data_IF_939949397972
#
_entry.id   IF_939949397972
#
_cell.length_a   1.000
_cell.length_b   1.000
_cell.length_c   1.000
_cell.angle_alpha   90.00
_cell.angle_beta   90.00
_cell.angle_gamma   90.00
#
_symmetry.space_group_name_H-M   'P 1'
#
loop_
_entity.id
_entity.type
_entity.pdbx_description
1 polymer ?
#
# COMPACT_ATOMS: atom_id res chain seq x y z
N UNK A 1 0.25 40.05 -36.90
CA UNK A 1 0.21 39.52 -35.45
C UNK A 1 -0.23 38.45 -35.25
N UNK A 2 1.02 37.52 -35.14
CA UNK A 2 0.71 36.02 -34.80
C UNK A 2 0.09 35.99 -33.33
N UNK A 3 -1.05 35.28 -33.55
CA UNK A 3 -1.28 34.70 -31.77
C UNK A 3 -1.09 33.45 -31.96
N UNK A 4 -0.13 32.58 -30.86
CA UNK A 4 0.40 31.48 -30.38
C UNK A 4 -0.76 30.71 -29.66
N UNK A 5 -0.92 29.94 -30.04
CA UNK A 5 -2.36 29.69 -29.21
C UNK A 5 -2.65 27.89 -28.71
N UNK A 6 -1.76 27.47 -28.67
CA UNK A 6 -1.92 25.96 -27.38
C UNK A 6 -2.63 25.22 -27.21
N UNK A 7 -2.14 24.19 -28.36
CA UNK A 7 -2.79 22.63 -28.17
C UNK A 7 -3.11 21.99 -26.66
N UNK A 8 -4.10 21.83 -25.88
CA UNK A 8 -4.01 21.37 -24.90
C UNK A 8 -3.75 20.10 -24.75
N UNK A 9 -2.73 19.34 -24.20
CA UNK A 9 -1.97 18.22 -23.99
C UNK A 9 -2.74 17.48 -24.02
N UNK A 10 -2.72 15.90 -24.24
CA UNK A 10 -2.88 14.78 -23.99
C UNK A 10 -2.66 14.20 -22.26
N UNK A 11 -3.38 14.17 -21.27
CA UNK A 11 -3.34 13.23 -20.52
C UNK A 11 -4.69 12.86 -19.73
N UNK A 12 -5.49 12.56 -20.41
CA UNK A 12 -6.28 11.49 -19.70
C UNK A 12 -6.14 9.87 -19.58
N UNK A 13 -5.60 10.34 -18.34
CA UNK A 13 -5.33 8.77 -17.74
C UNK A 13 -6.37 8.36 -17.41
N UNK A 14 -7.02 6.96 -17.73
CA UNK A 14 -7.82 6.34 -17.01
C UNK A 14 -7.86 5.60 -16.03
N UNK A 15 -8.83 6.35 -15.17
CA UNK A 15 -9.32 5.95 -13.87
C UNK A 15 -9.41 4.39 -13.65
N UNK A 16 -8.08 3.72 -12.29
CA UNK A 16 -8.37 2.47 -12.21
C UNK A 16 -9.56 2.19 -11.64
N UNK A 17 -10.52 2.65 -10.76
CA UNK A 17 -11.74 2.47 -9.92
C UNK A 17 -13.13 2.56 -10.85
N UNK A 18 -13.44 2.05 -11.50
CA UNK A 18 -14.59 1.91 -12.46
C UNK A 18 -15.22 0.55 -11.70
N UNK A 19 -15.71 1.29 -10.33
CA UNK A 19 -16.63 -0.01 -9.96
C UNK A 19 -18.15 -0.33 -10.41
N UNK A 20 -18.10 -1.47 -11.11
CA UNK A 20 -19.12 -1.84 -11.77
C UNK A 20 -20.13 -2.75 -10.81
N UNK A 21 -21.19 -2.32 -10.49
CA UNK A 21 -22.36 -2.73 -10.01
C UNK A 21 -23.17 -3.53 -10.93
N UNK A 22 -22.80 -5.08 -10.76
CA UNK A 22 -23.18 -5.90 -11.46
C UNK A 22 -25.52 -5.81 -10.99
N UNK A 23 -25.73 -5.48 -11.62
CA UNK A 23 -27.25 -5.76 -10.74
C UNK A 23 -27.66 -7.09 -11.19
N UNK A 24 -28.25 -7.39 -10.15
CA UNK A 24 -28.57 -9.27 -10.37
C UNK A 24 -30.32 -8.79 -9.78
N UNK A 25 -31.24 -8.57 -10.16
CA UNK A 25 -33.14 -8.41 -10.01
C UNK A 25 -33.05 -10.11 -9.61
N UNK A 26 -33.36 -10.68 -8.05
CA UNK A 26 -34.03 -11.04 -7.97
C UNK A 26 -35.16 -11.23 -6.85
N UNK A 27 -36.30 -10.83 -7.60
CA UNK A 27 -37.56 -10.51 -6.73
C UNK A 27 -38.29 -11.85 -5.44
N UNK A 28 -37.79 -11.71 -4.43
CA UNK A 28 -37.93 -12.88 -3.32
C UNK A 28 -38.17 -11.91 -1.84
N UNK A 29 -39.56 -11.92 -1.35
CA UNK A 29 -40.23 -11.60 -0.29
C UNK A 29 -39.25 -11.53 1.58
N UNK A 30 -38.38 -12.22 0.90
CA UNK A 30 -36.90 -12.31 2.06
C UNK A 30 -36.30 -11.18 2.37
N UNK A 31 -36.35 -9.75 0.96
CA UNK A 31 -35.78 -8.50 1.89
C UNK A 31 -36.65 -8.30 3.23
N UNK A 32 -37.91 -8.72 3.43
CA UNK A 32 -38.28 -7.98 4.60
C UNK A 32 -38.10 -8.96 6.31
N UNK A 33 -36.98 -9.67 5.87
CA UNK A 33 -35.99 -10.61 7.41
C UNK A 33 -35.22 -9.81 7.55
N UNK A 34 -35.66 -8.46 8.53
CA UNK A 34 -34.43 -7.41 8.95
C UNK A 34 -35.16 -6.20 9.20
N UNK A 35 -36.49 -6.41 9.49
CA UNK A 35 -37.02 -5.36 10.16
C UNK A 35 -36.72 -5.00 11.79
N UNK A 36 -35.30 -4.39 12.00
CA UNK A 36 -34.95 -4.90 13.05
C UNK A 36 -35.30 -3.42 13.51
N UNK A 37 -36.30 -3.22 14.22
CA UNK A 37 -36.72 -2.07 15.38
C UNK A 37 -35.14 -2.13 16.52
N UNK A 38 -33.96 -1.52 16.26
CA UNK A 38 -33.09 -1.02 17.44
C UNK A 38 -33.13 0.10 17.37
N UNK A 39 -34.03 0.37 18.87
CA UNK A 39 -34.33 1.05 19.79
C UNK A 39 -32.80 1.84 20.45
N UNK A 40 -32.08 3.37 20.48
CA UNK A 40 -31.33 3.11 20.99
C UNK A 40 -29.81 3.30 20.39
N UNK A 41 -29.75 4.42 19.19
CA UNK A 41 -27.99 4.79 19.44
C UNK A 41 -26.74 4.28 18.88
N UNK A 42 -26.94 2.94 18.18
CA UNK A 42 -25.31 2.70 17.45
C UNK A 42 -25.46 2.23 16.19
N UNK A 43 -24.82 2.56 15.84
CA UNK A 43 -24.46 2.12 13.75
C UNK A 43 -23.86 0.51 14.73
N UNK A 44 -24.34 -0.48 13.72
CA UNK A 44 -23.55 -1.67 13.71
C UNK A 44 -22.85 -2.28 12.23
N UNK A 45 -22.03 -2.65 12.42
CA UNK A 45 -21.47 -3.57 11.39
C UNK A 45 -22.07 -4.45 10.54
N UNK A 46 -22.66 -4.29 9.40
CA UNK A 46 -23.34 -5.48 8.57
C UNK A 46 -22.59 -6.80 8.10
N UNK A 47 -21.35 -7.14 8.21
CA UNK A 47 -20.76 -7.84 8.53
C UNK A 47 -20.40 -8.73 9.47
N UNK A 48 -20.21 -8.18 10.73
CA UNK A 48 -20.32 -8.96 12.25
C UNK A 48 -21.09 -8.70 12.80
N UNK A 49 -21.98 -7.43 12.72
CA UNK A 49 -23.74 -7.29 13.44
C UNK A 49 -23.15 -6.38 15.13
N UNK A 50 -21.54 -6.03 15.32
CA UNK A 50 -21.07 -5.61 16.33
C UNK A 50 -21.03 -3.82 16.20
N UNK A 51 -21.22 -3.25 17.48
CA UNK A 51 -21.41 -2.05 17.04
C UNK A 51 -19.69 -0.93 16.63
N UNK A 52 -20.48 -0.21 15.56
CA UNK A 52 -18.78 0.27 15.18
C UNK A 52 -17.70 0.23 15.71
N UNK A 53 -18.01 0.85 17.08
CA UNK A 53 -16.77 0.78 17.88
C UNK A 53 -16.22 -0.73 18.01
N UNK A 54 -16.93 -1.74 18.54
CA UNK A 54 -16.24 -3.08 18.43
C UNK A 54 -15.95 -3.35 17.40
N UNK A 55 -15.72 -3.19 15.97
CA UNK A 55 -15.70 -3.72 14.78
C UNK A 55 -14.51 -3.66 14.56
N UNK A 56 -13.66 -5.01 14.28
CA UNK A 56 -12.50 -5.19 13.57
C UNK A 56 -12.78 -5.80 12.28
N UNK A 57 -13.52 -5.59 11.51
CA UNK A 57 -13.83 -6.18 10.62
C UNK A 57 -13.37 -5.34 9.19
N UNK A 58 -12.79 -4.46 9.64
CA UNK A 58 -11.83 -3.11 8.70
C UNK A 58 -10.65 -2.96 9.65
N UNK A 59 -10.70 -3.29 10.31
CA UNK A 59 -9.53 -2.94 10.78
C UNK A 59 -8.06 -2.79 10.64
N UNK A 60 -7.28 -2.24 10.24
CA UNK A 60 -6.07 -2.28 9.20
C UNK A 60 -4.86 -2.42 10.15
N UNK A 61 -4.34 -3.15 10.22
CA UNK A 61 -3.22 -4.15 11.64
C UNK A 61 -2.30 -3.50 10.86
N UNK A 62 -1.44 -2.72 11.48
CA UNK A 62 -0.15 -2.07 11.16
C UNK A 62 0.49 -3.54 12.05
N UNK A 63 1.73 -3.54 11.43
CA UNK A 63 2.16 -4.87 12.52
C UNK A 63 3.46 -4.17 13.41
N UNK A 64 3.16 -4.51 14.40
CA UNK A 64 3.80 -3.71 15.74
C UNK A 64 5.29 -4.55 15.24
N UNK A 65 5.98 -3.73 14.93
CA UNK A 65 7.86 -3.38 15.00
C UNK A 65 8.61 -2.20 15.58
N UNK A 66 9.76 -2.72 16.09
CA UNK A 66 10.53 -1.62 16.34
C UNK A 66 10.09 0.20 15.40
N UNK A 67 9.75 0.61 14.55
CA UNK A 67 9.40 1.04 13.32
C UNK A 67 10.73 1.61 12.89
N UNK A 68 11.74 0.86 12.81
CA UNK A 68 12.90 0.92 12.21
C UNK A 68 13.23 0.00 10.86
N UNK A 69 12.76 0.38 9.17
CA UNK A 69 13.24 0.04 8.55
C UNK A 69 14.90 -0.02 8.48
N UNK A 70 15.45 -0.96 8.45
CA UNK A 70 16.51 -1.49 7.73
C UNK A 70 16.86 -2.03 6.76
N UNK A 71 17.72 -1.87 6.33
CA UNK A 71 18.40 -1.74 4.34
C UNK A 71 19.75 -2.35 5.24
N UNK A 72 20.01 -3.89 4.42
CA UNK A 72 20.72 -4.64 3.80
C UNK A 72 20.90 -5.12 2.68
N UNK A 73 22.43 -5.32 2.14
CA UNK A 73 23.33 -5.01 1.36
C UNK A 73 23.11 -7.08 0.96
N UNK A 74 22.78 -7.12 -0.30
CA UNK A 74 22.78 -9.17 -0.12
C UNK A 74 23.66 -9.20 -1.50
N UNK A 75 24.74 -9.56 -1.32
CA UNK A 75 25.64 -10.42 -1.95
C UNK A 75 26.23 -11.90 -2.34
N UNK A 76 25.81 -12.46 -1.14
CA UNK A 76 26.61 -13.82 -1.16
C UNK A 76 25.83 -14.78 -2.37
N UNK A 77 26.10 -15.56 -2.67
CA UNK A 77 25.55 -16.81 -3.66
C UNK A 77 24.74 -16.57 -5.05
N UNK A 78 24.91 -15.24 -5.67
CA UNK A 78 24.21 -14.63 -6.53
C UNK A 78 25.02 -14.44 -7.75
N UNK A 79 26.11 -14.80 -7.63
CA UNK A 79 27.30 -15.08 -9.12
C UNK A 79 27.27 -13.47 -9.41
N UNK A 80 27.90 -12.50 -8.25
CA UNK A 80 28.31 -10.77 -8.54
C UNK A 80 26.63 -9.86 -8.21
N UNK A 81 25.79 -10.79 -8.29
CA UNK A 81 24.46 -9.74 -8.46
C UNK A 81 24.39 -9.42 -7.29
N UNK A 82 24.12 -7.42 -6.69
CA UNK A 82 24.17 -7.32 -5.55
C UNK A 82 22.65 -7.07 -5.63
N UNK A 83 21.63 -7.32 -4.38
CA UNK A 83 20.47 -6.93 -4.25
C UNK A 83 20.32 -6.15 -2.62
N UNK A 84 19.39 -5.48 -2.95
CA UNK A 84 19.33 -4.35 -1.85
C UNK A 84 17.75 -5.05 -0.77
N UNK A 85 17.74 -5.45 0.31
CA UNK A 85 16.36 -5.69 0.73
C UNK A 85 16.19 -4.79 1.92
N UNK A 86 15.22 -3.84 2.29
CA UNK A 86 14.56 -3.62 3.27
C UNK A 86 13.23 -3.86 4.01
N UNK A 87 13.31 -4.61 5.26
CA UNK A 87 12.38 -5.05 5.99
C UNK A 87 12.45 -3.95 7.46
N UNK A 88 11.13 -4.42 8.26
CA UNK A 88 10.74 -3.70 9.76
C UNK A 88 10.30 -2.02 9.28
N UNK A 89 9.59 -1.97 8.23
CA UNK A 89 9.19 -0.90 7.81
C UNK A 89 7.63 -1.03 8.32
N UNK A 90 7.22 0.04 9.39
CA UNK A 90 6.05 0.27 10.12
C UNK A 90 5.06 0.45 9.12
N UNK A 91 4.42 -0.15 8.44
CA UNK A 91 3.15 0.49 7.42
C UNK A 91 2.35 -1.36 7.25
N UNK A 92 1.01 -0.88 6.86
CA UNK A 92 0.47 -2.00 6.23
C UNK A 92 0.70 -2.30 5.17
N UNK A 93 0.61 -3.28 4.74
CA UNK A 93 0.40 -3.92 3.26
C UNK A 93 0.23 -2.66 2.15
N UNK A 94 -0.77 -2.50 2.26
CA UNK A 94 -0.60 -1.17 1.20
C UNK A 94 -0.06 0.02 0.93
N UNK A 95 0.39 0.81 2.17
CA UNK A 95 0.83 1.59 1.96
C UNK A 95 2.40 1.14 1.59
N UNK A 96 2.99 -0.10 2.36
CA UNK A 96 4.22 -0.16 2.02
C UNK A 96 4.17 -0.69 0.44
N UNK A 97 3.30 -1.23 -0.50
CA UNK A 97 3.32 -1.83 -1.72
C UNK A 97 3.78 -0.19 -2.52
N UNK A 98 3.08 0.89 -2.00
CA UNK A 98 3.09 2.53 -2.43
C UNK A 98 4.99 2.91 -1.98
N UNK A 99 5.03 2.48 -1.21
CA UNK A 99 6.63 2.89 -0.98
C UNK A 99 7.34 1.72 -1.72
N UNK A 100 7.25 0.43 -1.58
CA UNK A 100 7.99 -0.03 -2.77
C UNK A 100 8.27 0.31 -4.35
N UNK A 101 7.24 0.53 -4.64
CA UNK A 101 6.97 1.39 -6.26
C UNK A 101 7.47 2.56 -6.04
N UNK A 102 6.94 3.29 -5.44
CA UNK A 102 7.89 5.08 -5.10
C UNK A 102 9.64 4.84 -5.01
N UNK A 103 10.62 3.66 -4.42
CA UNK A 103 11.66 3.39 -4.12
C UNK A 103 12.10 2.60 -5.56
N UNK A 104 11.36 1.58 -6.05
CA UNK A 104 11.90 1.17 -7.58
C UNK A 104 11.69 2.20 -8.77
N UNK A 105 10.78 2.79 -8.81
CA UNK A 105 10.60 4.18 -9.59
C UNK A 105 11.71 4.98 -9.31
N UNK A 106 12.51 5.59 -7.79
CA UNK A 106 13.65 6.12 -7.71
C UNK A 106 15.16 5.42 -8.46
N UNK A 107 15.43 4.33 -8.20
CA UNK A 107 16.17 3.61 -8.22
C UNK A 107 16.14 3.23 -9.48
N UNK A 108 15.32 2.80 -10.44
CA UNK A 108 15.19 2.71 -11.81
C UNK A 108 14.99 1.12 -11.88
N UNK A 109 15.34 0.51 -11.10
CA UNK A 109 15.75 -0.88 -11.00
C UNK A 109 14.23 -2.01 -10.77
N UNK A 110 14.78 -2.98 -10.98
CA UNK A 110 13.36 -4.15 -11.11
C UNK A 110 13.66 -4.75 -9.13
N UNK A 111 12.35 -4.60 -8.74
CA UNK A 111 12.27 -5.42 -7.29
C UNK A 111 11.30 -6.21 -7.07
N UNK A 112 10.37 -6.80 -5.68
CA UNK A 112 10.19 -7.82 -5.36
C UNK A 112 9.57 -7.19 -3.89
N UNK A 113 8.05 -6.97 -3.73
CA UNK A 113 7.76 -7.09 -2.09
C UNK A 113 7.37 -8.68 -2.29
N UNK A 114 8.12 -9.01 -0.88
CA UNK A 114 7.63 -10.14 -0.39
C UNK A 114 7.64 -10.54 1.00
N UNK A 115 6.60 -10.79 1.72
CA UNK A 115 6.21 -11.36 2.56
C UNK A 115 6.62 -9.67 3.68
N UNK A 116 6.36 -8.79 3.50
CA UNK A 116 7.02 -7.13 4.13
C UNK A 116 7.98 -7.07 3.69
N UNK A 117 8.68 -7.51 3.23
CA UNK A 117 10.19 -7.25 2.46
C UNK A 117 10.73 -6.49 0.94
N UNK A 118 10.79 -5.23 0.51
CA UNK A 118 11.54 -4.89 -0.59
C UNK A 118 12.64 -5.14 -0.93
N UNK A 119 12.10 -6.37 -1.80
CA UNK A 119 13.83 -6.29 -2.28
C UNK A 119 13.72 -5.61 -3.94
N UNK A 120 15.35 -5.02 -3.87
CA UNK A 120 15.62 -4.17 -4.97
C UNK A 120 16.84 -4.62 -5.65
N UNK A 121 17.27 -4.55 -7.00
CA UNK A 121 18.18 -5.04 -7.32
C UNK A 121 19.05 -4.48 -7.55
N UNK A 122 20.26 -3.94 -7.22
CA UNK A 122 21.29 -3.17 -7.04
C UNK A 122 21.64 -3.00 -5.55
N UNK A 123 23.33 -2.32 -5.76
CA UNK A 123 23.44 -1.77 -4.35
C UNK A 123 22.80 0.14 -4.75
N UNK A 124 22.13 0.18 -3.84
CA UNK A 124 21.26 1.31 -3.46
C UNK A 124 20.98 1.72 -2.08
N UNK A 125 22.03 1.03 -1.32
CA UNK A 125 21.71 1.31 0.12
C UNK A 125 21.78 2.71 0.52
N UNK A 126 22.35 3.78 0.31
CA UNK A 126 22.65 5.21 0.80
C UNK A 126 21.74 5.66 -0.46
N UNK A 127 21.08 5.69 -1.08
CA UNK A 127 19.95 6.20 -1.56
C UNK A 127 19.00 5.90 -1.11
N UNK A 128 18.47 4.81 -0.76
CA UNK A 128 17.27 4.23 -0.19
C UNK A 128 17.94 4.72 1.97
N UNK A 129 18.12 4.83 2.13
CA UNK A 129 18.61 5.04 3.50
C UNK A 129 18.38 6.98 3.49
N UNK A 130 18.85 7.49 2.24
CA UNK A 130 18.35 9.43 2.17
C UNK A 130 16.77 9.52 1.73
N UNK A 131 16.52 8.51 0.98
CA UNK A 131 14.69 8.52 0.42
C UNK A 131 14.27 8.23 1.86
N UNK A 132 14.24 7.55 2.53
CA UNK A 132 13.48 6.96 3.73
C UNK A 132 13.59 8.24 4.94
N UNK A 133 14.63 8.27 5.01
CA UNK A 133 14.65 9.39 5.97
C UNK A 133 14.43 10.86 5.69
N UNK A 134 14.31 11.23 4.70
CA UNK A 134 13.50 12.44 3.75
C UNK A 134 12.44 12.05 3.94
N UNK A 135 11.61 11.14 4.06
CA UNK A 135 10.10 10.61 4.54
C UNK A 135 10.04 10.71 5.80
N UNK A 136 10.95 10.72 6.73
CA UNK A 136 10.36 10.63 8.20
C UNK A 136 10.17 9.32 8.94
N UNK A 137 11.02 8.59 8.32
CA UNK A 137 11.04 7.10 8.22
C UNK A 137 12.46 6.99 9.48
N UNK A 138 12.53 5.82 10.63
CA UNK A 138 14.08 5.55 11.19
C UNK A 138 14.46 4.22 10.33
N UNK A 139 15.40 4.94 9.08
CA UNK A 139 16.12 4.00 8.45
C UNK A 139 17.73 3.57 8.74
N UNK A 140 18.08 1.96 9.62
CA UNK A 140 20.04 2.01 9.62
C UNK A 140 20.06 0.83 8.20
N UNK A 141 21.41 0.71 7.84
CA UNK A 141 21.87 0.08 7.24
C UNK A 141 22.11 -1.22 8.28
N UNK A 142 21.68 -2.26 7.86
CA UNK A 142 21.59 -3.94 8.38
C UNK A 142 22.83 -4.46 7.63
N UNK A 143 24.34 -4.58 7.97
CA UNK A 143 25.21 -5.77 7.23
C UNK A 143 26.00 -4.87 6.53
N UNK A 144 27.39 -5.27 6.60
CA UNK A 144 28.70 -4.61 6.45
C UNK A 144 29.16 -5.38 5.14
#
# INVERSE_FOLDING_TARGET
>A
MGLRGRRPSASRYPDPYEDKPVVKKASSFSALSGLVYSTDGGRHCPDCNQPVDACICKQTRIPEGDGIARVRRETKGRGGKTVTTVSGVPLAEEPLKELASALKKRCGTGGALKDGVIEIQGDHVELLLAELSKRGFTAKKSGG
#
